data_IF_117882694373
#
_entry.id   IF_117882694373
#
_cell.length_a   1.000
_cell.length_b   1.000
_cell.length_c   1.000
_cell.angle_alpha   90.00
_cell.angle_beta   90.00
_cell.angle_gamma   90.00
#
_symmetry.space_group_name_H-M   'P 1'
#
loop_
_entity.id
_entity.type
_entity.pdbx_description
1 polymer ?
#
# COMPACT_ATOMS: atom_id res chain seq x y z
N UNK A 1 -10.17 5.12 12.27
CA UNK A 1 -10.09 5.01 10.64
C UNK A 1 -10.87 3.77 10.03
N UNK A 2 -11.97 3.96 9.35
CA UNK A 2 -12.70 2.58 9.11
C UNK A 2 -12.33 1.98 7.72
N UNK A 3 -11.61 1.43 7.78
CA UNK A 3 -10.81 0.20 6.47
C UNK A 3 -11.58 -0.66 6.11
N UNK A 4 -12.19 -0.51 4.56
CA UNK A 4 -13.13 -1.81 4.21
C UNK A 4 -12.57 -2.76 3.49
N UNK A 5 -11.65 -3.75 4.07
CA UNK A 5 -10.59 -4.75 3.61
C UNK A 5 -11.65 -5.89 3.00
N UNK A 6 -12.53 -5.76 2.24
CA UNK A 6 -13.48 -7.05 1.41
C UNK A 6 -12.17 -7.80 0.55
N UNK A 7 -11.51 -8.72 0.75
CA UNK A 7 -10.48 -9.68 -0.13
C UNK A 7 -11.03 -10.93 -0.42
N UNK A 8 -11.57 -10.52 -1.71
CA UNK A 8 -12.21 -11.62 -2.53
C UNK A 8 -10.87 -12.46 -2.73
N UNK A 9 -11.14 -13.43 -3.49
CA UNK A 9 -10.02 -14.65 -4.25
C UNK A 9 -10.40 -14.24 -5.73
N UNK A 10 -9.36 -13.55 -5.93
CA UNK A 10 -9.06 -13.25 -7.89
C UNK A 10 -8.10 -14.31 -8.44
N UNK A 11 -8.80 -15.13 -9.17
CA UNK A 11 -8.31 -16.17 -10.15
C UNK A 11 -6.78 -16.49 -10.60
N UNK A 12 -6.60 -18.05 -10.65
CA UNK A 12 -5.53 -17.83 -11.58
C UNK A 12 -5.04 -17.56 -13.05
N UNK A 13 -6.11 -16.51 -13.70
CA UNK A 13 -6.03 -16.46 -15.11
C UNK A 13 -5.35 -14.94 -15.46
N UNK A 14 -4.61 -15.13 -16.67
CA UNK A 14 -4.14 -13.80 -17.07
C UNK A 14 -4.85 -12.28 -16.78
N UNK A 15 -6.13 -12.68 -16.44
CA UNK A 15 -6.52 -10.80 -16.41
C UNK A 15 -6.19 -10.91 -14.74
N UNK A 16 -6.65 -11.72 -13.78
CA UNK A 16 -6.38 -11.81 -12.82
C UNK A 16 -4.54 -11.03 -12.61
N UNK A 17 -3.89 -11.97 -13.02
CA UNK A 17 -1.91 -11.41 -12.95
C UNK A 17 -2.09 -9.96 -13.02
N UNK A 18 -2.75 -9.61 -14.87
CA UNK A 18 -2.86 -7.83 -14.81
C UNK A 18 -3.46 -7.50 -14.22
N UNK A 19 -4.72 -7.61 -13.63
CA UNK A 19 -5.12 -6.99 -12.20
C UNK A 19 -4.54 -6.57 -10.81
N UNK A 20 -3.70 -8.08 -10.40
CA UNK A 20 -2.82 -7.44 -9.27
C UNK A 20 -1.47 -6.94 -9.63
N UNK A 21 -0.95 -6.85 -10.96
CA UNK A 21 0.26 -6.25 -11.57
C UNK A 21 -0.14 -4.47 -11.19
N UNK A 22 -1.57 -4.10 -12.04
CA UNK A 22 -1.79 -2.93 -12.10
C UNK A 22 -2.26 -1.93 -10.50
N UNK A 23 -2.86 -2.98 -9.69
CA UNK A 23 -3.20 -2.69 -8.25
C UNK A 23 -1.80 -2.32 -7.56
N UNK A 24 -0.93 -3.21 -7.72
CA UNK A 24 0.08 -3.25 -6.94
C UNK A 24 0.90 -2.11 -7.53
N UNK A 25 0.86 -1.82 -9.04
CA UNK A 25 1.81 -1.38 -9.91
C UNK A 25 1.31 0.38 -9.05
N UNK A 26 -0.13 0.31 -9.15
CA UNK A 26 -0.66 1.52 -8.01
C UNK A 26 -0.26 2.40 -6.82
N UNK A 27 -0.65 1.37 -6.02
CA UNK A 27 -0.20 1.47 -4.79
C UNK A 27 1.58 1.45 -4.72
N UNK A 28 2.27 1.18 -5.33
CA UNK A 28 3.66 1.26 -5.19
C UNK A 28 4.57 2.84 -6.13
N UNK A 29 3.47 3.01 -7.21
CA UNK A 29 3.86 4.23 -7.87
C UNK A 29 3.42 5.73 -7.23
N UNK A 30 2.09 5.28 -6.63
CA UNK A 30 1.61 6.46 -5.79
C UNK A 30 2.82 6.92 -4.77
N UNK A 31 3.61 7.53 -4.73
CA UNK A 31 4.26 7.90 -3.40
C UNK A 31 2.78 8.83 -2.51
N UNK A 32 2.16 8.04 -2.14
CA UNK A 32 0.74 8.08 -0.50
C UNK A 32 1.88 8.50 -0.24
N UNK A 33 1.54 10.02 0.35
CA UNK A 33 2.35 10.74 1.41
C UNK A 33 2.45 9.92 2.86
N UNK A 34 2.12 8.78 2.66
CA UNK A 34 2.22 7.56 3.49
C UNK A 34 3.42 7.96 3.69
N UNK A 35 4.65 8.17 3.17
CA UNK A 35 6.08 7.43 2.93
C UNK A 35 7.09 8.67 3.57
N UNK A 36 6.34 9.75 4.00
CA UNK A 36 6.40 11.04 4.01
C UNK A 36 5.79 11.00 5.51
N UNK A 37 4.67 10.75 5.74
CA UNK A 37 4.52 10.79 7.49
C UNK A 37 4.86 9.49 8.17
N UNK A 38 5.20 8.46 7.63
CA UNK A 38 6.33 7.69 8.14
C UNK A 38 7.62 7.76 8.67
N UNK A 39 8.25 8.29 7.81
CA UNK A 39 9.85 9.00 8.01
C UNK A 39 9.80 9.90 9.17
N UNK A 40 8.88 10.92 9.05
CA UNK A 40 8.87 11.92 9.80
C UNK A 40 8.13 10.83 11.08
N UNK A 41 7.33 10.49 11.63
CA UNK A 41 7.07 9.45 12.97
C UNK A 41 8.33 8.76 12.76
N UNK A 42 8.93 8.01 12.11
CA UNK A 42 10.20 7.19 12.75
C UNK A 42 11.48 8.37 13.06
N UNK A 43 11.31 9.34 12.74
CA UNK A 43 12.40 10.46 13.03
C UNK A 43 11.67 10.95 14.40
N UNK A 44 10.81 11.18 14.98
CA UNK A 44 10.10 12.05 15.86
C UNK A 44 10.21 10.11 16.96
N UNK A 45 9.83 9.06 16.69
CA UNK A 45 10.51 8.00 17.69
C UNK A 45 11.90 7.48 17.72
N UNK A 46 12.76 7.76 16.72
CA UNK A 46 14.29 7.38 17.06
C UNK A 46 14.69 8.64 18.12
N UNK A 47 14.43 10.14 17.91
CA UNK A 47 15.08 11.13 19.08
C UNK A 47 13.94 11.06 19.79
N UNK A 48 13.68 10.72 20.10
CA UNK A 48 12.68 10.13 21.70
C UNK A 48 13.47 8.93 22.39
N UNK A 49 14.12 8.08 21.68
CA UNK A 49 15.27 7.34 22.41
C UNK A 49 16.43 7.85 22.35
#
# INVERSE_FOLDING_TARGET
>A
MHYNMDIKYIGLGQAAKALVYYVTDYFTKSLLPVNVGFDALRYAVKEMA
#
